data_IF_914210529027
#
_entry.id   IF_914210529027
#
_cell.length_a   1.000
_cell.length_b   1.000
_cell.length_c   1.000
_cell.angle_alpha   90.00
_cell.angle_beta   90.00
_cell.angle_gamma   90.00
#
_symmetry.space_group_name_H-M   'P 1'
#
loop_
_entity.id
_entity.type
_entity.pdbx_description
1 polymer ?
#
# COMPACT_ATOMS: atom_id res chain seq x y z
N UNK A 1 11.08 -6.33 -14.30
CA UNK A 1 9.53 -6.88 -14.64
C UNK A 1 9.52 -8.06 -13.48
N UNK A 2 8.00 -7.39 -12.81
CA UNK A 2 7.61 -8.45 -11.09
C UNK A 2 6.56 -8.81 -12.29
N UNK A 3 6.41 -10.35 -11.50
CA UNK A 3 5.48 -11.24 -11.76
C UNK A 3 3.51 -10.75 -10.98
N UNK A 4 2.69 -11.10 -12.07
CA UNK A 4 1.87 -10.83 -11.08
C UNK A 4 1.29 -10.86 -9.71
N UNK A 5 0.68 -9.78 -8.95
CA UNK A 5 0.29 -10.28 -7.27
C UNK A 5 -0.38 -11.22 -7.30
N UNK A 6 -1.32 -11.42 -8.56
CA UNK A 6 -2.74 -12.02 -8.81
C UNK A 6 -2.21 -13.64 -9.10
N UNK A 7 -2.33 -14.33 -8.05
CA UNK A 7 -2.07 -15.87 -8.35
C UNK A 7 -3.36 -16.60 -8.95
N UNK A 8 -2.99 -18.00 -9.46
CA UNK A 8 -4.14 -18.95 -10.32
C UNK A 8 -3.84 -20.00 -9.82
N UNK A 9 -4.87 -20.84 -9.88
CA UNK A 9 -4.80 -22.62 -10.23
C UNK A 9 -5.50 -22.77 -11.07
N UNK A 10 -5.83 -23.85 -11.72
CA UNK A 10 -6.92 -24.44 -12.72
C UNK A 10 -7.05 -25.65 -11.90
N UNK A 11 -8.30 -26.35 -11.39
CA UNK A 11 -8.95 -27.53 -10.59
C UNK A 11 -9.89 -27.60 -11.90
N UNK A 12 -9.97 -28.39 -12.88
CA UNK A 12 -10.86 -29.28 -13.98
C UNK A 12 -11.21 -28.15 -14.66
N UNK A 13 -12.34 -27.65 -13.96
CA UNK A 13 -13.00 -26.36 -15.17
C UNK A 13 -13.16 -25.25 -14.42
N UNK A 14 -12.54 -25.35 -13.10
CA UNK A 14 -12.35 -23.93 -11.92
C UNK A 14 -11.24 -23.30 -12.27
N UNK A 15 -11.06 -21.43 -12.49
CA UNK A 15 -9.79 -21.21 -11.69
C UNK A 15 -10.34 -20.25 -10.88
N UNK A 16 -9.38 -20.42 -10.16
CA UNK A 16 -9.04 -19.81 -8.43
C UNK A 16 -8.35 -18.49 -8.34
N UNK A 17 -8.81 -17.00 -8.32
CA UNK A 17 -7.99 -16.11 -8.26
C UNK A 17 -7.40 -15.91 -7.15
N UNK A 18 -6.17 -15.29 -6.42
CA UNK A 18 -5.98 -14.74 -4.65
C UNK A 18 -4.95 -13.90 -4.59
N UNK A 19 -4.83 -13.27 -4.28
CA UNK A 19 -4.05 -12.00 -4.00
C UNK A 19 -2.70 -12.36 -3.05
N UNK A 20 -1.33 -12.15 -3.59
CA UNK A 20 -0.72 -12.90 -3.00
C UNK A 20 0.10 -11.28 -2.23
N UNK A 21 -0.70 -11.29 -0.80
CA UNK A 21 -0.57 -10.18 0.25
C UNK A 21 1.45 -10.27 0.64
N UNK A 22 1.71 -11.44 0.45
CA UNK A 22 3.07 -11.64 1.07
C UNK A 22 4.59 -11.09 0.16
N UNK A 23 3.80 -11.17 -1.37
CA UNK A 23 4.75 -10.77 -2.44
C UNK A 23 4.19 -9.28 -2.46
N UNK A 24 2.77 -8.79 -2.64
CA UNK A 24 2.74 -7.54 -2.07
C UNK A 24 3.80 -6.54 -1.04
N UNK A 25 3.64 -7.76 0.05
CA UNK A 25 3.90 -6.63 1.02
C UNK A 25 5.73 -6.54 0.99
N UNK A 26 6.19 -7.35 0.57
CA UNK A 26 7.56 -7.40 0.54
C UNK A 26 8.27 -6.92 -0.64
N UNK A 27 7.43 -6.45 -1.59
CA UNK A 27 7.40 -5.69 -2.78
C UNK A 27 7.31 -4.29 -2.14
N UNK A 28 6.36 -3.69 -1.26
CA UNK A 28 6.20 -2.44 -0.82
C UNK A 28 7.03 -1.84 -0.06
N UNK A 29 8.14 -3.08 0.95
CA UNK A 29 9.16 -2.73 1.49
C UNK A 29 10.22 -2.12 0.40
N UNK A 30 10.10 -3.51 -0.45
CA UNK A 30 11.39 -2.67 -1.40
C UNK A 30 11.65 -1.29 -2.11
N UNK A 31 10.30 -0.94 -2.09
CA UNK A 31 9.98 0.47 -2.83
C UNK A 31 10.36 1.93 -1.38
N UNK A 32 9.60 1.12 -0.37
CA UNK A 32 9.90 2.39 0.93
C UNK A 32 11.12 2.57 1.25
N UNK A 33 11.85 1.35 0.75
CA UNK A 33 13.62 1.46 1.31
C UNK A 33 14.06 2.83 0.27
N UNK A 34 13.57 3.64 -0.93
CA UNK A 34 13.55 4.21 -1.67
C UNK A 34 13.39 5.76 -1.39
N UNK A 35 12.65 5.34 -0.33
CA UNK A 35 12.44 6.63 0.51
C UNK A 35 12.59 7.55 1.15
N UNK A 36 13.82 7.21 1.43
CA UNK A 36 15.36 7.62 1.74
C UNK A 36 15.23 8.83 0.95
N UNK A 37 15.29 8.85 -0.41
CA UNK A 37 15.97 9.73 -1.76
C UNK A 37 14.41 11.03 -1.84
N UNK A 38 13.12 10.43 -1.03
CA UNK A 38 12.22 11.57 -0.67
C UNK A 38 12.17 11.94 0.67
N UNK A 39 13.15 12.42 0.99
CA UNK A 39 12.92 13.14 2.87
C UNK A 39 11.49 14.28 2.75
N UNK A 40 10.86 14.73 1.97
CA UNK A 40 9.86 15.46 1.83
C UNK A 40 8.13 14.37 2.34
N UNK A 41 8.41 13.19 2.46
CA UNK A 41 7.59 12.14 2.85
C UNK A 41 7.97 11.78 4.10
N UNK A 42 6.94 11.67 4.77
CA UNK A 42 6.94 12.18 6.52
C UNK A 42 6.25 10.34 6.77
N UNK A 43 5.24 9.89 5.94
CA UNK A 43 4.13 8.93 6.49
C UNK A 43 3.81 8.16 5.21
N UNK A 44 3.72 6.73 5.03
CA UNK A 44 2.90 5.66 4.00
C UNK A 44 1.88 5.41 4.84
N UNK A 45 0.84 4.98 4.85
CA UNK A 45 -0.27 4.19 5.28
C UNK A 45 -0.71 3.71 3.93
N UNK A 46 -1.33 2.11 4.09
CA UNK A 46 -1.88 1.40 2.78
C UNK A 46 -3.75 1.72 3.97
N UNK A 47 -5.01 1.86 3.05
CA UNK A 47 -5.59 2.37 3.70
C UNK A 47 -6.70 1.28 2.54
N UNK A 48 -8.04 1.04 2.78
CA UNK A 48 -8.65 0.88 1.77
C UNK A 48 -9.39 -1.04 2.30
N UNK A 49 -9.53 -1.54 0.56
CA UNK A 49 -10.04 -2.59 1.15
C UNK A 49 -8.35 -3.88 1.03
N UNK A 50 -7.56 -3.13 0.98
CA UNK A 50 -5.95 -4.14 1.39
C UNK A 50 -5.63 -4.20 2.65
N UNK A 51 -5.89 -3.01 3.73
CA UNK A 51 -5.68 -2.97 5.17
C UNK A 51 -6.65 -3.54 6.01
N UNK A 52 -8.15 -3.86 4.95
CA UNK A 52 -9.23 -4.30 5.93
C UNK A 52 -8.83 -5.41 5.60
N UNK A 53 -8.19 -6.15 4.62
CA UNK A 53 -8.14 -7.89 4.31
C UNK A 53 -9.07 -8.28 3.66
N UNK A 54 -9.59 -7.03 2.80
CA UNK A 54 -11.37 -7.21 1.79
C UNK A 54 -10.75 -7.63 0.18
N UNK A 55 -9.67 -7.03 0.35
CA UNK A 55 -9.13 -6.89 -1.42
C UNK A 55 -9.67 -8.34 -1.82
N UNK A 56 -9.77 -8.11 -3.44
CA UNK A 56 -10.32 -9.30 -4.29
C UNK A 56 -9.06 -9.24 -4.81
N UNK A 57 -9.03 -10.38 -5.74
CA UNK A 57 -7.94 -10.06 -7.68
C UNK A 57 -9.14 -9.12 -8.77
N UNK A 58 -7.93 -7.84 -8.80
CA UNK A 58 -8.50 -6.79 -9.40
C UNK A 58 -9.18 -5.24 -8.68
N UNK A 59 -8.74 -5.79 -7.22
CA UNK A 59 -8.36 -4.68 -6.50
C UNK A 59 -7.17 -3.59 -6.34
N UNK A 60 -7.17 -2.50 -6.49
CA UNK A 60 -6.16 -1.39 -6.30
C UNK A 60 -5.36 -1.48 -4.33
N UNK A 61 -4.11 -1.27 -4.79
CA UNK A 61 -3.98 -0.59 -3.75
C UNK A 61 -3.80 0.94 -3.42
N UNK A 62 -4.30 1.32 -2.20
CA UNK A 62 -4.78 2.27 -2.14
C UNK A 62 -4.00 3.13 -0.84
N UNK A 63 -2.82 3.98 -1.64
CA UNK A 63 -1.72 4.57 -0.51
C UNK A 63 -1.88 5.79 -0.23
N UNK A 64 -2.00 6.51 1.07
CA UNK A 64 -1.51 7.97 1.93
C UNK A 64 -0.34 7.61 1.85
N UNK A 65 0.35 9.18 1.09
CA UNK A 65 1.71 9.61 1.81
C UNK A 65 0.87 10.93 2.11
N UNK A 66 1.50 11.07 3.51
CA UNK A 66 1.77 12.15 3.93
C UNK A 66 3.12 13.12 4.26
N UNK A 67 3.16 13.87 3.30
CA UNK A 67 4.24 15.10 2.90
C UNK A 67 4.24 16.00 3.90
N UNK A 68 5.04 16.75 4.31
CA UNK A 68 5.56 17.54 5.23
C UNK A 68 4.99 19.21 4.49
N UNK A 69 5.08 19.30 3.28
CA UNK A 69 3.98 20.67 2.28
C UNK A 69 4.70 20.24 0.61
N UNK A 70 4.07 21.00 -0.11
CA UNK A 70 4.02 21.40 -1.36
C UNK A 70 3.60 22.25 -1.92
N UNK A 71 3.93 22.93 -2.91
CA UNK A 71 3.06 23.99 -3.89
C UNK A 71 2.68 23.62 -4.86
N UNK A 72 3.05 22.32 -4.97
CA UNK A 72 1.90 21.67 -6.29
C UNK A 72 0.52 21.07 -6.47
N UNK A 73 -0.69 20.84 -7.33
CA UNK A 73 -1.75 20.67 -7.14
C UNK A 73 -1.77 19.44 -6.76
N UNK A 74 -2.58 18.75 -6.14
CA UNK A 74 -2.84 17.28 -5.88
C UNK A 74 -2.66 16.61 -7.02
N UNK A 75 -3.10 17.12 -8.17
CA UNK A 75 -3.04 16.17 -9.65
C UNK A 75 -1.96 15.90 -9.36
N UNK A 76 -0.81 16.89 -9.62
CA UNK A 76 0.71 17.50 -10.32
C UNK A 76 1.82 16.24 -9.38
N UNK A 77 1.01 16.14 -8.37
CA UNK A 77 1.55 15.14 -7.02
C UNK A 77 1.07 13.84 -7.13
N UNK A 78 0.26 13.37 -6.90
CA UNK A 78 -0.30 12.46 -7.77
C UNK A 78 0.86 11.68 -8.46
N UNK A 79 1.24 12.36 -10.09
CA UNK A 79 1.30 12.19 -11.41
C UNK A 79 2.86 11.74 -10.60
N UNK A 80 3.50 12.42 -9.95
CA UNK A 80 5.41 12.29 -9.71
C UNK A 80 5.21 10.94 -8.86
N UNK A 81 4.40 10.70 -8.24
CA UNK A 81 4.41 9.32 -7.22
C UNK A 81 3.98 8.44 -7.57
N UNK A 82 3.15 7.96 -8.26
CA UNK A 82 2.53 7.01 -8.93
C UNK A 82 3.18 5.90 -9.74
N UNK A 83 4.15 7.14 -10.61
CA UNK A 83 5.58 5.90 -10.95
C UNK A 83 6.40 5.36 -10.04
N UNK A 84 6.41 5.76 -9.01
CA UNK A 84 7.22 4.40 -8.09
C UNK A 84 6.82 3.24 -8.14
N UNK A 85 5.90 2.83 -8.06
CA UNK A 85 4.69 2.05 -7.85
C UNK A 85 4.27 1.27 -9.10
N UNK A 86 4.64 1.68 -10.15
CA UNK A 86 4.61 0.68 -11.41
C UNK A 86 4.65 -0.17 -11.35
N UNK A 87 5.90 -0.93 -10.99
CA UNK A 87 6.29 -2.18 -11.22
C UNK A 87 5.74 -3.00 -10.42
N UNK A 88 4.89 -2.41 -9.41
CA UNK A 88 4.39 -3.80 -7.94
C UNK A 88 3.62 -4.60 -8.61
N UNK A 89 3.09 -4.54 -9.67
CA UNK A 89 2.66 -5.92 -10.34
C UNK A 89 1.22 -6.16 -10.27
N UNK A 90 0.51 -4.63 -9.82
CA UNK A 90 -0.61 -4.70 -9.70
C UNK A 90 -1.18 -2.99 -9.62
N UNK A 91 -1.93 -2.39 -9.79
CA UNK A 91 -2.38 -1.20 -9.60
C UNK A 91 -2.43 -0.78 -8.38
N UNK A 92 -2.13 0.36 -8.17
CA UNK A 92 -1.72 1.21 -7.06
C UNK A 92 -2.55 2.72 -6.81
N UNK A 93 -3.29 3.21 -6.28
CA UNK A 93 -3.91 4.60 -6.01
C UNK A 93 -3.07 5.30 -5.68
N UNK A 94 -2.54 6.29 -5.06
CA UNK A 94 -1.41 7.12 -4.34
C UNK A 94 -2.20 8.22 -4.71
N UNK A 95 -2.36 8.62 -2.87
CA UNK A 95 -3.13 10.12 -2.33
C UNK A 95 -2.03 10.79 -1.79
N UNK A 96 -1.17 12.05 -2.34
CA UNK A 96 0.03 12.85 -1.84
C UNK A 96 -0.49 13.93 -1.37
N UNK A 97 -0.68 13.89 0.31
CA UNK A 97 -1.53 14.79 0.85
C UNK A 97 -0.11 15.68 1.64
N UNK A 98 -0.49 16.69 2.10
CA UNK A 98 0.68 17.26 2.95
C UNK A 98 -0.14 17.33 4.28
N UNK A 99 0.87 17.93 5.21
CA UNK A 99 0.25 17.83 6.88
C UNK A 99 -0.65 18.77 7.09
N UNK A 100 -0.50 19.69 6.21
CA UNK A 100 -1.43 21.09 6.59
C UNK A 100 -2.91 20.66 6.00
N UNK A 101 -3.05 19.41 5.05
CA UNK A 101 -4.33 19.00 4.22
C UNK A 101 -4.40 17.85 5.22
N UNK A 102 -4.26 18.01 6.76
CA UNK A 102 -4.43 16.52 7.17
C UNK A 102 -5.65 16.24 8.09
N UNK A 103 -6.22 17.65 8.09
CA UNK A 103 -7.52 17.58 8.60
C UNK A 103 -8.80 17.12 7.89
N UNK A 104 -8.73 17.50 6.55
CA UNK A 104 -9.81 16.70 5.82
C UNK A 104 -9.99 15.68 5.78
N UNK A 105 -11.45 15.21 5.97
CA UNK A 105 -11.95 14.23 6.55
C UNK A 105 -11.35 12.76 5.42
N UNK A 106 -11.13 13.03 4.44
CA UNK A 106 -10.24 11.68 3.87
C UNK A 106 -9.14 11.38 4.34
N UNK A 107 -8.31 11.85 4.68
CA UNK A 107 -7.27 12.01 4.94
C UNK A 107 -7.13 11.26 6.77
N UNK A 108 -7.92 11.80 7.45
CA UNK A 108 -8.17 11.34 8.76
C UNK A 108 -8.99 9.79 8.81
N UNK A 109 -9.66 9.69 7.84
CA UNK A 109 -10.36 8.50 7.76
C UNK A 109 -9.08 7.04 7.17
N UNK A 110 -9.22 7.72 6.04
CA UNK A 110 -7.49 6.96 5.79
C UNK A 110 -6.85 6.28 6.76
N UNK A 111 -6.30 7.51 7.57
CA UNK A 111 -5.41 6.65 8.89
C UNK A 111 -6.07 6.27 9.72
N UNK A 112 -7.32 6.29 10.27
CA UNK A 112 -8.13 6.05 11.23
C UNK A 112 -8.49 3.97 10.78
N UNK A 113 -8.10 4.02 9.46
CA UNK A 113 -8.79 2.86 8.63
C UNK A 113 -8.08 2.09 8.49
N UNK A 114 -6.58 2.84 8.10
CA UNK A 114 -5.59 2.29 7.20
C UNK A 114 -4.03 1.95 8.24
N UNK A 115 -3.11 1.05 7.63
CA UNK A 115 -2.01 0.70 8.67
C UNK A 115 -1.20 1.73 7.82
N UNK A 116 -0.10 2.37 8.72
CA UNK A 116 1.07 2.54 8.64
C UNK A 116 2.22 2.10 8.40
N UNK A 117 2.91 2.25 7.57
CA UNK A 117 3.73 1.02 6.60
C UNK A 117 5.19 1.58 6.61
N UNK A 118 5.12 3.38 6.64
CA UNK A 118 6.69 4.01 6.96
C UNK A 118 6.37 5.28 7.73
N UNK A 119 7.13 5.39 8.55
CA UNK A 119 7.13 6.88 9.02
C UNK A 119 8.58 7.14 9.69
N UNK A 120 9.25 8.49 9.06
CA UNK A 120 10.13 9.01 9.13
C UNK A 120 10.11 9.42 10.60
N UNK A 121 9.73 9.57 11.63
CA UNK A 121 10.45 9.75 12.95
C UNK A 121 9.90 8.64 14.03
N UNK A 122 9.77 7.35 13.33
CA UNK A 122 9.37 6.12 14.12
C UNK A 122 9.52 4.52 13.13
N UNK A 123 10.68 4.35 12.30
CA UNK A 123 10.85 3.72 11.81
C UNK A 123 10.41 2.14 12.59
N UNK A 124 10.16 2.15 13.52
CA UNK A 124 9.34 1.24 14.46
C UNK A 124 7.97 0.74 13.92
N UNK A 125 7.10 1.62 13.95
CA UNK A 125 5.60 2.13 13.47
C UNK A 125 5.51 1.19 11.95
N UNK A 126 6.19 2.07 10.81
CA UNK A 126 6.63 1.47 10.09
C UNK A 126 6.57 -0.13 9.56
N UNK A 127 7.53 -0.90 10.16
CA UNK A 127 7.97 -2.45 10.62
C UNK A 127 7.13 -2.93 10.86
N UNK A 128 6.66 -2.16 11.49
CA UNK A 128 5.03 -3.19 12.82
C UNK A 128 3.95 -3.48 11.97
N UNK A 129 3.60 -2.37 10.77
CA UNK A 129 2.66 -2.33 10.06
C UNK A 129 2.68 -3.36 8.98
N UNK A 130 4.08 -3.34 8.18
CA UNK A 130 4.60 -4.37 7.32
C UNK A 130 4.26 -5.67 7.84
N UNK A 131 4.61 -6.13 8.92
CA UNK A 131 4.69 -7.06 9.71
C UNK A 131 3.31 -7.64 9.90
N UNK A 132 2.38 -6.69 10.45
CA UNK A 132 0.93 -7.04 10.28
C UNK A 132 0.04 -7.59 9.09
N UNK A 133 0.19 -6.95 8.12
CA UNK A 133 0.30 -7.04 6.91
C UNK A 133 0.56 -8.32 6.33
N UNK A 134 2.20 -8.75 6.48
CA UNK A 134 2.55 -10.32 6.36
C UNK A 134 1.90 -11.10 7.33
N UNK A 135 1.40 -11.14 8.44
CA UNK A 135 0.76 -12.11 9.02
C UNK A 135 -0.75 -12.22 8.94
N UNK A 136 -1.39 -11.05 8.42
CA UNK A 136 -2.74 -11.22 7.99
C UNK A 136 -2.79 -11.86 6.70
N UNK A 137 -1.43 -12.52 5.77
CA UNK A 137 -1.92 -13.02 4.51
C UNK A 137 -1.27 -14.55 5.24
N UNK A 138 -0.97 -14.75 5.92
CA UNK A 138 -0.57 -16.19 6.50
C UNK A 138 -2.14 -16.78 6.92
N UNK A 139 -2.71 -15.69 7.60
CA UNK A 139 -4.01 -16.16 8.37
C UNK A 139 -4.89 -16.52 7.60
N UNK A 140 -5.03 -15.66 6.20
CA UNK A 140 -5.81 -16.34 5.20
C UNK A 140 -5.30 -17.61 4.12
N UNK A 141 -4.52 -17.75 4.29
CA UNK A 141 -3.49 -19.22 3.47
C UNK A 141 -3.85 -20.51 4.47
N UNK A 142 -4.32 -20.20 5.93
CA UNK A 142 -4.84 -21.44 6.54
C UNK A 142 -6.03 -21.47 6.86
N UNK A 143 -7.25 -20.78 6.16
CA UNK A 143 -8.65 -20.94 5.75
C UNK A 143 -9.16 -21.69 4.57
N UNK A 144 -8.18 -21.28 3.95
CA UNK A 144 -8.29 -22.04 2.06
C UNK A 144 -7.76 -24.08 1.89
N UNK A 145 -7.52 -23.85 2.85
CA UNK A 145 -6.84 -25.37 3.71
C UNK A 145 -8.01 -26.31 3.81
#
# INVERSE_FOLDING_TARGET
MWQSAVQEISLDSVRIFWLDYALITERLKEILEKFKDYPEILEVWVFGSFAQLKAVPGSDIDLLLVMKESEKRLIDRIERYQDMFSDMGMSVDVFPYTIQESDLPFVQNAKRTGICIYNVSDEQVGTQGLLYLEDAAKGKRKRIR
#
